data_IF_901270490000
#
_entry.id   IF_901270490000
#
_cell.length_a   1.000
_cell.length_b   1.000
_cell.length_c   1.000
_cell.angle_alpha   90.00
_cell.angle_beta   90.00
_cell.angle_gamma   90.00
#
_symmetry.space_group_name_H-M   'P 1'
#
loop_
_entity.id
_entity.type
_entity.pdbx_description
1 polymer ?
#
# COMPACT_ATOMS: atom_id res chain seq x y z
N UNK A 1 52.05 -34.30 -21.74
CA UNK A 1 51.10 -33.94 -20.12
C UNK A 1 51.09 -32.19 -20.17
N UNK A 2 50.67 -31.49 -20.75
CA UNK A 2 50.34 -30.23 -20.50
C UNK A 2 49.25 -29.41 -19.68
N UNK A 3 49.49 -29.18 -18.43
CA UNK A 3 48.26 -28.83 -17.17
C UNK A 3 47.53 -27.67 -17.78
N UNK A 4 46.79 -27.49 -18.02
CA UNK A 4 45.42 -26.82 -18.06
C UNK A 4 45.18 -26.15 -17.00
N UNK A 5 46.08 -25.07 -16.37
CA UNK A 5 46.08 -24.12 -15.22
C UNK A 5 44.56 -23.26 -15.60
N UNK A 6 43.41 -23.28 -15.11
CA UNK A 6 42.00 -22.85 -15.78
C UNK A 6 42.39 -21.39 -14.34
N UNK A 7 43.04 -20.20 -15.07
CA UNK A 7 42.85 -19.23 -14.11
C UNK A 7 41.29 -18.46 -13.97
N UNK A 8 40.62 -18.63 -13.01
CA UNK A 8 39.68 -18.13 -12.06
C UNK A 8 39.24 -16.80 -12.00
N UNK A 9 38.52 -15.74 -12.92
CA UNK A 9 38.64 -14.86 -13.14
C UNK A 9 37.79 -14.17 -11.24
N UNK A 10 39.11 -13.52 -10.58
CA UNK A 10 38.11 -12.84 -9.45
C UNK A 10 38.29 -11.54 -9.83
N UNK A 11 36.93 -10.75 -10.46
CA UNK A 11 36.00 -10.31 -10.26
C UNK A 11 35.67 -9.70 -9.07
N UNK A 12 36.23 -9.15 -8.11
CA UNK A 12 36.34 -8.42 -7.24
C UNK A 12 35.96 -6.95 -7.11
N UNK A 13 35.52 -6.57 -8.00
CA UNK A 13 35.16 -4.94 -7.73
C UNK A 13 34.94 -4.15 -6.61
N UNK A 14 35.35 -3.24 -6.14
CA UNK A 14 34.59 -2.69 -4.34
C UNK A 14 33.23 -2.41 -4.83
N UNK A 15 33.03 -2.69 -3.91
CA UNK A 15 30.85 -2.95 -3.86
C UNK A 15 30.30 -1.04 -4.02
N UNK A 16 29.71 -0.97 -5.27
CA UNK A 16 29.84 0.20 -5.39
C UNK A 16 28.76 0.68 -3.73
N UNK A 17 29.45 2.16 -3.41
CA UNK A 17 28.90 2.89 -2.21
C UNK A 17 27.45 3.35 -2.60
N UNK A 18 26.61 2.39 -1.92
CA UNK A 18 25.02 2.89 -2.22
C UNK A 18 24.90 4.34 -2.03
N UNK A 19 24.83 5.16 -2.88
CA UNK A 19 24.56 6.29 -2.05
C UNK A 19 23.19 6.57 -1.70
N UNK A 20 22.81 7.82 -0.39
CA UNK A 20 21.75 7.82 -0.37
C UNK A 20 20.66 8.33 -0.83
N UNK A 21 19.63 7.56 -0.92
CA UNK A 21 18.68 7.48 -1.58
C UNK A 21 17.49 9.08 -0.84
N UNK A 22 17.58 10.41 -1.17
CA UNK A 22 17.20 11.42 -0.53
C UNK A 22 15.73 11.22 -1.07
N UNK A 23 15.07 10.41 -1.78
CA UNK A 23 13.86 10.45 -2.17
C UNK A 23 13.14 9.48 -1.20
N UNK A 24 13.78 8.53 -0.89
CA UNK A 24 13.29 7.81 0.68
C UNK A 24 13.43 8.84 1.93
N UNK A 25 14.96 9.60 2.35
CA UNK A 25 14.97 10.15 3.25
C UNK A 25 13.69 11.34 3.00
N UNK A 26 13.46 12.22 2.34
CA UNK A 26 12.50 13.15 2.19
C UNK A 26 10.93 12.47 2.25
N UNK A 27 10.65 11.10 1.80
CA UNK A 27 9.32 10.52 2.24
C UNK A 27 9.54 10.39 3.64
N UNK A 28 10.52 9.67 4.28
CA UNK A 28 10.66 9.50 5.25
C UNK A 28 10.27 10.69 6.62
N UNK A 29 11.02 11.71 6.35
CA UNK A 29 10.74 13.01 6.89
C UNK A 29 9.29 13.74 7.16
N UNK A 30 9.07 13.60 5.34
CA UNK A 30 7.54 13.86 5.50
C UNK A 30 6.29 12.88 6.58
N UNK A 31 6.45 12.04 6.18
CA UNK A 31 5.67 11.00 7.12
C UNK A 31 5.90 11.31 8.35
N UNK A 32 7.21 11.77 9.62
CA UNK A 32 7.47 11.79 10.33
C UNK A 32 7.15 13.46 11.09
N UNK A 33 7.29 13.71 9.93
CA UNK A 33 6.65 15.74 10.13
C UNK A 33 5.34 16.02 9.99
N UNK A 34 4.62 15.01 9.59
CA UNK A 34 2.97 14.85 9.50
C UNK A 34 2.72 14.06 10.70
N UNK A 35 2.90 13.25 11.32
CA UNK A 35 2.66 12.55 12.28
C UNK A 35 2.79 13.53 13.53
N UNK A 36 4.23 14.65 13.63
CA UNK A 36 4.53 15.40 14.65
C UNK A 36 3.33 16.68 14.43
N UNK A 37 3.22 16.96 13.60
CA UNK A 37 1.69 18.07 13.32
C UNK A 37 0.82 17.55 13.57
N UNK A 38 0.03 16.13 13.26
CA UNK A 38 -1.36 15.39 13.94
C UNK A 38 -1.10 15.42 15.66
N UNK A 39 0.05 15.14 15.81
CA UNK A 39 -0.55 14.56 17.50
C UNK A 39 -0.33 16.10 17.85
N UNK A 40 0.41 17.13 17.49
CA UNK A 40 0.79 18.22 18.44
C UNK A 40 -0.05 19.13 17.93
N UNK A 41 -0.32 19.81 16.95
CA UNK A 41 -0.77 20.46 15.91
C UNK A 41 -1.72 20.88 15.41
N UNK A 42 -2.58 19.69 15.55
CA UNK A 42 -3.57 19.53 14.81
C UNK A 42 -5.30 19.37 15.92
N UNK A 43 -6.00 19.96 15.48
CA UNK A 43 -7.15 19.99 16.77
C UNK A 43 -7.57 18.49 16.96
N UNK A 44 -8.36 18.43 18.38
CA UNK A 44 -8.89 16.79 18.67
C UNK A 44 -10.01 16.73 18.44
N UNK A 45 -10.74 16.11 17.42
CA UNK A 45 -12.21 15.76 16.86
C UNK A 45 -12.70 15.82 18.04
N UNK A 46 -14.12 16.03 17.96
CA UNK A 46 -14.80 16.78 19.51
C UNK A 46 -16.03 15.28 19.93
N UNK A 47 -15.81 14.44 19.08
CA UNK A 47 -16.45 13.15 18.98
C UNK A 47 -15.62 11.91 19.38
N UNK A 48 -14.47 12.17 18.24
CA UNK A 48 -13.50 10.98 18.39
C UNK A 48 -12.54 10.65 19.67
N UNK A 49 -12.29 12.08 19.72
CA UNK A 49 -11.19 12.04 20.65
C UNK A 49 -9.59 12.51 20.05
N UNK A 50 -9.04 11.73 21.26
CA UNK A 50 -7.49 11.21 20.50
C UNK A 50 -7.50 10.00 19.66
N UNK A 51 -8.25 9.70 19.73
CA UNK A 51 -8.30 8.41 18.85
C UNK A 51 -8.58 8.57 17.28
N UNK A 52 -9.25 10.01 17.07
CA UNK A 52 -9.15 10.33 15.78
C UNK A 52 -7.57 10.31 14.86
N UNK A 53 -6.95 11.12 15.56
CA UNK A 53 -5.04 11.19 15.52
C UNK A 53 -4.89 9.88 14.04
N UNK A 54 -5.26 8.63 14.38
CA UNK A 54 -4.78 7.78 13.91
C UNK A 54 -5.28 7.55 12.24
N UNK A 55 -6.51 8.25 11.97
CA UNK A 55 -6.90 8.91 10.58
C UNK A 55 -5.53 9.02 9.61
N UNK A 56 -5.07 10.09 10.35
CA UNK A 56 -3.66 10.91 9.18
C UNK A 56 -2.86 9.34 9.00
N UNK A 57 -2.78 8.07 9.25
CA UNK A 57 -2.00 7.19 9.03
C UNK A 57 -3.17 6.52 8.37
N UNK A 58 -3.96 6.13 9.06
CA UNK A 58 -5.02 5.14 8.63
C UNK A 58 -5.56 5.24 6.74
N UNK A 59 -5.91 6.79 6.43
CA UNK A 59 -6.63 6.85 5.43
C UNK A 59 -5.52 7.18 4.15
N UNK A 60 -4.66 7.74 4.47
CA UNK A 60 -3.64 7.94 3.80
C UNK A 60 -3.01 6.77 2.99
N UNK A 61 -2.78 5.64 3.97
CA UNK A 61 -2.05 4.14 3.86
C UNK A 61 -3.56 3.65 3.01
N UNK A 62 -4.47 3.85 3.56
CA UNK A 62 -5.79 2.97 3.01
C UNK A 62 -5.60 3.31 1.26
N UNK A 63 -5.43 5.00 0.85
CA UNK A 63 -5.19 5.08 -0.15
C UNK A 63 -4.24 4.67 -1.38
N UNK A 64 -3.18 4.77 -0.38
CA UNK A 64 -2.23 4.09 -0.99
C UNK A 64 -2.15 2.73 -1.73
N UNK A 65 -2.37 2.10 -0.28
CA UNK A 65 -2.69 0.50 -0.55
C UNK A 65 -3.44 0.35 -1.59
N UNK A 66 -5.09 0.08 -1.48
CA UNK A 66 -5.75 0.04 -2.34
C UNK A 66 -6.23 0.71 -3.37
N UNK A 67 -5.62 2.20 -3.56
CA UNK A 67 -6.04 2.61 -5.43
C UNK A 67 -4.89 2.61 -6.02
N UNK A 68 -3.43 3.33 -5.31
CA UNK A 68 -2.69 3.19 -6.02
C UNK A 68 -1.73 2.05 -6.50
N UNK A 69 -1.08 1.18 -5.06
CA UNK A 69 -0.82 -0.06 -5.23
C UNK A 69 -1.45 -1.26 -5.95
N UNK A 70 -2.34 -1.60 -5.22
CA UNK A 70 -3.08 -2.45 -5.78
C UNK A 70 -3.98 -2.38 -6.88
N UNK A 71 -4.07 -1.05 -7.49
CA UNK A 71 -4.09 -0.53 -8.87
C UNK A 71 -3.15 -0.81 -9.98
N UNK A 72 -2.46 -0.51 -9.55
CA UNK A 72 -0.72 -0.75 -10.66
C UNK A 72 -0.73 -1.92 -10.29
N UNK A 73 -0.96 -2.77 -9.83
CA UNK A 73 -0.86 -4.07 -9.76
C UNK A 73 -1.81 -4.71 -10.56
N UNK A 74 -2.98 -4.41 -10.78
CA UNK A 74 -3.60 -5.13 -11.54
C UNK A 74 -3.55 -4.35 -12.85
N UNK A 75 -3.59 -3.06 -12.87
CA UNK A 75 -3.00 -2.66 -14.32
C UNK A 75 -2.01 -3.40 -15.16
N UNK A 76 -0.58 -3.41 -14.57
CA UNK A 76 0.31 -4.00 -14.68
C UNK A 76 0.43 -5.62 -15.37
N UNK A 77 -0.58 -6.12 -14.33
CA UNK A 77 -0.53 -7.56 -14.25
C UNK A 77 -1.87 -7.72 -16.19
N UNK A 78 -2.71 -6.97 -15.62
CA UNK A 78 -3.97 -6.72 -17.34
C UNK A 78 -2.84 -6.47 -18.33
N UNK A 79 -2.44 -5.72 -18.42
CA UNK A 79 -1.24 -5.05 -19.37
C UNK A 79 -0.18 -5.92 -19.99
N UNK A 80 0.56 -6.70 -18.75
CA UNK A 80 1.26 -7.68 -18.89
C UNK A 80 0.68 -9.45 -20.14
N UNK A 81 -0.54 -9.56 -19.27
CA UNK A 81 -1.25 -10.64 -20.12
C UNK A 81 -1.70 -10.15 -21.85
N UNK A 82 -2.00 -8.85 -21.99
CA UNK A 82 -1.99 -8.62 -23.34
C UNK A 82 -0.77 -8.93 -24.10
N UNK A 83 0.47 -7.74 -23.19
CA UNK A 83 2.03 -7.10 -24.23
C UNK A 83 2.94 -8.17 -23.52
N UNK A 84 2.89 -9.39 -22.84
CA UNK A 84 3.64 -9.85 -22.52
C UNK A 84 5.14 -8.93 -22.57
N UNK A 85 5.56 -7.43 -22.20
CA UNK A 85 6.71 -6.93 -21.62
C UNK A 85 7.07 -7.71 -20.01
N UNK A 86 8.27 -8.06 -19.89
CA UNK A 86 8.80 -8.04 -18.68
C UNK A 86 8.73 -6.89 -17.56
N UNK A 87 9.05 -5.52 -18.41
CA UNK A 87 8.87 -4.49 -17.50
C UNK A 87 7.72 -4.41 -16.79
N UNK A 88 6.01 -4.85 -16.87
CA UNK A 88 5.29 -5.11 -16.72
C UNK A 88 4.92 -5.86 -15.47
N UNK A 89 5.23 -6.92 -16.07
CA UNK A 89 5.59 -7.97 -14.43
C UNK A 89 6.33 -7.43 -13.28
N UNK A 90 7.64 -6.84 -13.32
CA UNK A 90 8.69 -6.34 -12.20
C UNK A 90 7.58 -5.03 -11.70
N UNK A 91 7.00 -4.04 -12.27
CA UNK A 91 6.54 -3.24 -12.14
C UNK A 91 4.81 -3.81 -10.81
N UNK A 92 4.12 -4.81 -11.48
CA UNK A 92 3.86 -5.25 -10.70
C UNK A 92 3.82 -6.02 -9.63
N UNK A 93 4.89 -6.99 -9.43
CA UNK A 93 5.95 -7.26 -8.35
C UNK A 93 6.28 -6.70 -7.77
N UNK A 94 6.98 -5.20 -7.56
CA UNK A 94 7.46 -4.37 -6.93
C UNK A 94 6.26 -3.49 -6.15
N UNK A 95 5.10 -3.39 -6.73
CA UNK A 95 3.36 -2.37 -6.52
C UNK A 95 3.03 -3.86 -5.32
N UNK A 96 2.95 -5.14 -5.91
CA UNK A 96 2.29 -5.75 -4.72
C UNK A 96 3.49 -5.79 -3.60
N UNK A 97 4.67 -5.88 -3.04
CA UNK A 97 5.33 -5.63 -2.35
C UNK A 97 5.20 -4.41 -1.69
N UNK A 98 5.03 -3.53 -2.02
CA UNK A 98 4.53 -2.02 -1.58
C UNK A 98 3.15 -1.89 -1.07
N UNK A 99 1.98 -2.50 -1.90
CA UNK A 99 0.70 -3.09 -1.82
C UNK A 99 0.46 -3.78 -0.07
N UNK A 100 1.19 -4.78 -0.16
CA UNK A 100 1.06 -5.70 0.93
C UNK A 100 1.46 -4.79 2.02
N UNK A 101 2.75 -3.67 2.11
CA UNK A 101 2.67 -2.71 3.50
C UNK A 101 1.70 -1.91 3.80
N UNK A 102 1.16 -1.27 2.65
CA UNK A 102 0.62 -0.60 3.27
C UNK A 102 -1.06 -1.20 3.79
N UNK A 103 -1.51 -2.32 3.03
CA UNK A 103 -2.47 -2.46 3.52
C UNK A 103 -2.81 -3.21 5.25
N UNK A 104 -1.36 -3.95 5.04
CA UNK A 104 -0.75 -3.87 6.83
C UNK A 104 -1.28 -2.85 7.51
N UNK A 105 -0.34 -1.93 7.21
CA UNK A 105 -0.54 -0.62 8.18
C UNK A 105 -2.19 -0.50 8.25
N UNK A 106 -2.85 -0.61 7.26
CA UNK A 106 -4.11 -0.59 7.35
C UNK A 106 -4.89 -1.51 8.06
N UNK A 107 -4.57 -2.56 8.07
CA UNK A 107 -4.97 -3.80 8.92
C UNK A 107 -4.60 -3.41 10.50
N UNK A 108 -3.54 -3.47 10.67
CA UNK A 108 -2.99 -2.83 11.74
C UNK A 108 -3.61 -1.52 12.77
N UNK A 109 -3.99 -0.10 11.81
CA UNK A 109 -4.51 0.68 12.40
C UNK A 109 -5.97 0.93 12.48
N UNK A 110 -6.61 0.24 11.90
CA UNK A 110 -8.05 0.15 11.78
C UNK A 110 -8.62 -0.26 13.23
N UNK A 111 -8.19 -1.70 13.61
CA UNK A 111 -8.66 -1.94 15.15
C UNK A 111 -8.15 -1.09 16.00
N UNK A 112 -6.67 -0.46 16.35
CA UNK A 112 -6.46 0.37 16.95
C UNK A 112 -7.36 1.65 16.91
N UNK A 113 -7.64 2.27 16.06
CA UNK A 113 -8.97 3.22 15.61
C UNK A 113 -10.30 2.96 16.05
N UNK A 114 -10.50 1.87 15.54
CA UNK A 114 -12.12 1.00 15.85
C UNK A 114 -12.88 0.90 17.37
N UNK A 115 -11.53 0.51 18.01
CA UNK A 115 -11.85 0.05 19.33
C UNK A 115 -12.36 1.39 20.29
N UNK A 116 -11.59 2.71 20.47
CA UNK A 116 -12.27 3.44 20.99
C UNK A 116 -13.67 3.94 20.41
N UNK A 117 -13.75 3.57 19.08
CA UNK A 117 -15.09 4.38 18.48
C UNK A 117 -16.16 3.38 18.87
N UNK A 118 -15.90 2.38 18.55
CA UNK A 118 -17.09 1.41 18.47
C UNK A 118 -17.34 0.31 19.32
N UNK A 119 -16.16 0.56 20.49
CA UNK A 119 -16.33 -0.30 21.60
C UNK A 119 -15.20 -2.04 20.98
N UNK A 120 -14.97 -2.59 19.53
CA UNK A 120 -14.76 -3.86 19.37
C UNK A 120 -13.46 -3.42 18.44
N UNK A 121 -12.56 -4.84 18.82
CA UNK A 121 -11.44 -4.43 17.67
C UNK A 121 -11.69 -5.12 16.07
N UNK A 122 -12.69 -5.78 16.44
CA UNK A 122 -12.88 -6.60 14.73
C UNK A 122 -14.51 -6.69 14.80
N UNK A 123 -14.90 -6.35 13.48
CA UNK A 123 -16.08 -7.20 13.03
C UNK A 123 -15.50 -7.78 11.83
N UNK A 124 -16.79 -8.88 11.35
CA UNK A 124 -16.67 -9.52 10.00
C UNK A 124 -17.81 -8.81 9.22
N UNK A 125 -18.06 -7.53 8.73
CA UNK A 125 -18.22 -6.53 8.22
C UNK A 125 -17.92 -6.97 6.55
N UNK A 126 -18.77 -6.49 5.52
CA UNK A 126 -18.17 -6.97 4.29
C UNK A 126 -17.23 -6.04 4.29
N UNK A 127 -16.74 -4.91 4.40
CA UNK A 127 -15.29 -3.73 4.31
C UNK A 127 -14.18 -4.64 5.54
N UNK A 128 -14.43 -4.81 6.23
CA UNK A 128 -13.43 -5.23 6.57
C UNK A 128 -12.50 -6.72 6.27
N UNK A 129 -13.81 -7.43 6.00
CA UNK A 129 -13.31 -8.93 5.44
C UNK A 129 -12.81 -8.59 4.44
N UNK A 130 -13.23 -8.15 3.19
CA UNK A 130 -12.96 -7.89 1.72
C UNK A 130 -11.74 -7.14 2.04
N UNK A 131 -11.25 -6.16 2.72
CA UNK A 131 -9.90 -5.63 3.14
C UNK A 131 -9.05 -6.66 3.50
N UNK A 132 -9.10 -7.46 4.51
CA UNK A 132 -8.38 -8.53 4.75
C UNK A 132 -8.15 -9.81 3.86
N UNK A 133 -9.23 -10.37 2.82
CA UNK A 133 -9.29 -11.21 1.47
C UNK A 133 -8.19 -10.55 0.66
N UNK A 134 -8.22 -9.47 0.41
CA UNK A 134 -7.35 -8.31 -0.53
C UNK A 134 -6.14 -8.81 -0.06
N UNK A 135 -5.58 -8.78 1.45
CA UNK A 135 -4.38 -8.64 1.60
C UNK A 135 -3.92 -9.93 1.62
N UNK A 136 -4.67 -10.98 1.96
CA UNK A 136 -4.08 -12.27 1.69
C UNK A 136 -4.25 -12.66 -0.17
N UNK A 137 -4.98 -12.42 -0.50
CA UNK A 137 -4.62 -11.63 -2.32
C UNK A 137 -3.22 -11.89 -2.71
N UNK A 138 -2.86 -10.14 -2.08
CA UNK A 138 -1.83 -9.88 -2.29
C UNK A 138 -0.29 -10.86 -1.91
N UNK A 139 -0.86 -11.18 -0.59
CA UNK A 139 0.86 -12.32 -0.27
C UNK A 139 0.22 -13.41 -0.90
N UNK A 140 -0.73 -13.96 -1.17
CA UNK A 140 -0.42 -15.42 -2.10
C UNK A 140 0.18 -14.42 -3.78
N UNK A 141 -0.33 -13.95 -4.26
CA UNK A 141 0.26 -13.07 -5.16
C UNK A 141 1.91 -13.07 -5.18
N UNK A 142 2.67 -12.97 -3.94
CA UNK A 142 4.33 -12.70 -3.47
C UNK A 142 4.60 -14.18 -3.33
N UNK A 143 3.62 -15.49 -2.52
CA UNK A 143 4.22 -16.60 -2.18
C UNK A 143 4.06 -17.43 -3.30
N UNK A 144 3.60 -17.00 -4.35
CA UNK A 144 3.51 -17.85 -5.59
C UNK A 144 4.51 -17.44 -6.62
N UNK A 145 5.03 -15.96 -6.42
CA UNK A 145 6.17 -15.73 -7.44
C UNK A 145 7.25 -16.31 -6.75
N UNK A 146 7.24 -16.59 -5.89
CA UNK A 146 8.53 -17.34 -4.91
C UNK A 146 8.84 -18.72 -4.94
N UNK A 147 7.56 -19.44 -5.26
CA UNK A 147 6.97 -20.64 -5.58
C UNK A 147 7.37 -21.38 -7.09
N UNK A 148 7.73 -20.23 -7.86
CA UNK A 148 7.77 -20.89 -9.29
C UNK A 148 8.90 -20.37 -10.51
N UNK A 149 9.91 -21.24 -10.13
CA UNK A 149 11.17 -21.26 -11.06
C UNK A 149 10.98 -20.42 -12.22
N UNK A 150 9.98 -21.13 -13.11
CA UNK A 150 10.12 -20.62 -14.34
C UNK A 150 9.71 -19.36 -15.15
N UNK A 151 10.09 -18.37 -15.65
CA UNK A 151 9.85 -16.76 -15.39
C UNK A 151 9.14 -16.79 -15.93
N UNK A 152 8.58 -17.78 -17.64
CA UNK A 152 7.25 -16.89 -17.95
C UNK A 152 6.15 -17.40 -17.45
N UNK A 153 6.22 -18.68 -16.74
CA UNK A 153 4.99 -19.30 -16.46
C UNK A 153 4.94 -18.37 -15.11
N UNK A 154 5.46 -18.20 -14.02
CA UNK A 154 5.61 -17.00 -12.60
C UNK A 154 4.66 -15.72 -13.16
N UNK A 155 5.18 -14.84 -14.21
CA UNK A 155 4.48 -14.23 -14.33
C UNK A 155 3.13 -14.01 -15.11
N UNK A 156 3.04 -15.03 -15.51
CA UNK A 156 1.48 -15.41 -16.57
C UNK A 156 0.78 -15.55 -14.94
N UNK A 157 0.61 -16.64 -14.17
CA UNK A 157 -0.13 -16.84 -13.16
C UNK A 157 0.05 -15.45 -12.14
N UNK A 158 0.85 -15.14 -11.84
CA UNK A 158 1.01 -13.89 -11.05
C UNK A 158 0.35 -12.86 -11.79
N UNK A 159 -0.37 -12.85 -12.90
CA UNK A 159 -0.49 -11.66 -13.54
C UNK A 159 -2.19 -11.90 -13.76
N UNK A 160 -2.81 -13.24 -13.81
CA UNK A 160 -3.76 -13.70 -13.34
C UNK A 160 -4.53 -13.12 -11.91
N UNK A 161 -3.73 -13.83 -11.08
CA UNK A 161 -4.08 -13.17 -9.81
C UNK A 161 -4.12 -11.43 -9.56
N UNK A 162 -2.91 -10.84 -9.87
CA UNK A 162 -3.13 -9.44 -9.42
C UNK A 162 -3.97 -8.52 -10.46
N UNK A 163 -4.69 -9.15 -11.66
CA UNK A 163 -5.97 -9.20 -12.03
C UNK A 163 -7.06 -9.19 -11.58
N UNK A 164 -6.94 -10.18 -10.41
CA UNK A 164 -8.75 -10.68 -9.50
C UNK A 164 -8.23 -9.26 -8.64
N UNK A 165 -7.41 -8.34 -8.42
CA UNK A 165 -7.40 -7.68 -7.15
C UNK A 165 -8.36 -6.23 -7.42
N UNK A 166 -8.16 -5.96 -9.51
CA UNK A 166 -8.93 -4.61 -9.81
C UNK A 166 -10.72 -5.39 -9.66
N UNK A 167 -10.79 -6.14 -9.00
CA UNK A 167 -12.13 -6.61 -8.83
C UNK A 167 -12.71 -6.31 -7.74
N UNK A 168 -11.35 -6.55 -6.44
CA UNK A 168 -11.98 -6.78 -4.85
C UNK A 168 -11.93 -4.77 -5.04
N UNK A 169 -10.98 -3.98 -5.48
CA UNK A 169 -10.81 -2.81 -5.00
C UNK A 169 -11.92 -1.62 -5.03
N UNK A 170 -12.86 -1.74 -6.05
CA UNK A 170 -14.00 -1.19 -6.40
C UNK A 170 -15.00 -2.30 -5.40
N UNK A 171 -14.83 -3.25 -5.40
CA UNK A 171 -16.48 -3.82 -4.41
C UNK A 171 -15.33 -3.30 -2.74
N UNK A 172 -14.39 -3.32 -2.20
CA UNK A 172 -14.22 -2.76 -0.80
C UNK A 172 -14.62 -1.10 -1.44
N UNK A 173 -14.49 -0.40 -1.61
CA UNK A 173 -15.20 0.66 -2.30
C UNK A 173 -16.72 1.12 -1.62
N UNK A 174 -17.29 -0.09 -2.24
CA UNK A 174 -18.77 0.07 -2.73
C UNK A 174 -19.44 -0.84 -1.23
N UNK A 175 -18.36 -1.15 -0.34
CA UNK A 175 -19.40 -2.47 0.57
C UNK A 175 -20.01 -1.10 1.75
N UNK A 176 -19.18 -0.37 1.84
CA UNK A 176 -19.98 0.85 2.51
C UNK A 176 -21.66 2.04 2.46
N UNK A 177 -21.97 1.32 1.08
CA UNK A 177 -23.20 1.96 0.61
C UNK A 177 -24.23 0.68 0.38
N UNK A 178 -23.66 -0.69 -0.23
CA UNK A 178 -24.52 -1.27 -0.52
C UNK A 178 -25.08 -2.53 1.22
N UNK A 179 -24.01 -2.42 2.07
CA UNK A 179 -23.89 -2.85 2.93
C UNK A 179 -23.78 -2.09 4.56
N UNK A 180 -24.31 -3.17 5.41
CA UNK A 180 -24.49 -2.15 6.88
C UNK A 180 -22.80 -2.95 7.28
N UNK A 181 -22.49 -1.53 7.91
CA UNK A 181 -20.81 -1.34 8.02
C UNK A 181 -20.47 -0.60 9.33
N UNK A 182 -19.66 -0.69 10.25
CA UNK A 182 -19.30 0.07 11.24
C UNK A 182 -18.49 0.92 10.74
N UNK A 183 -17.71 0.86 9.53
CA UNK A 183 -16.66 1.48 8.75
C UNK A 183 -17.76 2.65 8.05
N UNK A 184 -17.81 4.03 8.67
CA UNK A 184 -17.94 5.18 7.57
C UNK A 184 -17.74 5.59 6.38
N UNK A 185 -18.90 6.50 5.71
CA UNK A 185 -18.68 6.42 4.59
C UNK A 185 -17.72 7.68 4.11
N UNK A 186 -17.28 7.95 3.39
CA UNK A 186 -16.11 8.57 2.77
C UNK A 186 -16.50 10.22 3.45
N UNK A 187 -15.67 10.77 4.31
CA UNK A 187 -15.65 12.21 4.78
C UNK A 187 -15.12 13.21 3.84
N UNK A 188 -14.19 13.00 2.98
CA UNK A 188 -12.85 13.91 2.15
C UNK A 188 -13.50 13.52 0.80
N UNK A 189 -13.25 12.30 0.50
CA UNK A 189 -13.60 12.11 -1.22
C UNK A 189 -15.10 11.82 -1.44
N UNK A 190 -16.04 12.83 -1.84
CA UNK A 190 -17.09 12.77 -1.96
C UNK A 190 -17.44 14.00 -2.91
N UNK A 191 -18.77 13.64 -3.32
CA UNK A 191 -19.41 14.68 -4.33
C UNK A 191 -19.55 16.45 -3.75
N UNK A 192 -20.15 16.41 -2.21
CA UNK A 192 -20.15 17.50 -1.31
C UNK A 192 -18.69 17.80 -0.66
N UNK A 193 -18.78 19.28 -0.03
CA UNK A 193 -17.24 19.61 0.49
C UNK A 193 -17.24 18.45 1.49
N UNK A 194 -15.78 18.28 2.26
CA UNK A 194 -15.04 17.71 3.24
C UNK A 194 -16.22 18.37 4.38
N UNK A 195 -16.64 16.60 5.34
CA UNK A 195 -17.12 17.49 6.86
C UNK A 195 -15.99 17.34 7.63
N UNK A 196 -14.97 18.35 7.28
CA UNK A 196 -14.23 17.88 8.18
C UNK A 196 -13.20 20.02 8.22
N UNK A 197 -12.96 20.30 9.70
CA UNK A 197 -12.41 21.43 9.73
C UNK A 197 -11.29 21.84 8.86
N UNK A 198 -11.47 22.90 8.91
CA UNK A 198 -9.83 23.54 7.68
C UNK A 198 -8.38 23.13 8.16
N UNK A 199 -8.24 23.07 9.38
CA UNK A 199 -6.56 22.46 9.69
C UNK A 199 -6.35 21.09 9.62
N UNK A 200 -7.86 19.96 10.42
CA UNK A 200 -7.64 18.83 10.10
C UNK A 200 -7.34 18.50 8.30
N UNK A 201 -8.10 19.40 7.83
CA UNK A 201 -8.58 18.75 6.18
C UNK A 201 -6.71 19.27 5.61
N UNK A 202 -6.32 19.95 6.32
CA UNK A 202 -5.03 20.61 5.81
C UNK A 202 -3.83 19.71 6.24
N UNK A 203 -3.93 19.27 7.50
CA UNK A 203 -2.74 17.83 8.16
C UNK A 203 -2.85 16.70 7.12
N UNK A 204 -4.74 16.58 6.75
CA UNK A 204 -5.00 15.38 5.82
C UNK A 204 -4.42 15.53 4.40
N UNK A 205 -4.26 16.67 3.81
CA UNK A 205 -3.70 16.51 2.39
C UNK A 205 -1.68 16.64 2.62
N UNK A 206 -1.67 16.84 3.37
CA UNK A 206 -0.10 16.70 3.79
C UNK A 206 0.44 15.42 3.98
N UNK A 207 -0.50 14.75 4.81
CA UNK A 207 -0.38 13.17 5.35
C UNK A 207 -0.88 12.20 3.85
N UNK A 208 -1.43 12.87 2.94
CA UNK A 208 -1.86 12.01 1.71
C UNK A 208 -0.19 12.16 0.60
N UNK A 209 0.03 13.51 0.72
CA UNK A 209 1.35 13.38 -0.18
C UNK A 209 2.41 13.38 0.76
N UNK A 210 2.36 13.28 1.74
CA UNK A 210 3.77 12.21 2.57
C UNK A 210 4.26 11.17 2.19
N UNK A 211 2.55 10.00 2.09
CA UNK A 211 2.16 8.78 1.44
C UNK A 211 2.28 8.30 0.24
N UNK A 212 2.05 9.31 -0.18
CA UNK A 212 2.26 9.55 -2.15
C UNK A 212 4.03 9.30 -2.10
N UNK A 213 4.46 10.43 -1.52
CA UNK A 213 5.83 10.19 -1.91
C UNK A 213 6.73 9.28 -1.17
N UNK A 214 6.29 8.72 -0.22
CA UNK A 214 6.96 6.76 0.50
C UNK A 214 6.70 6.10 -0.41
N UNK A 215 5.35 5.94 -0.81
CA UNK A 215 4.69 5.46 -1.80
C UNK A 215 5.72 5.03 -3.24
N UNK A 216 6.15 6.09 -3.79
CA UNK A 216 6.92 6.53 -4.95
C UNK A 216 8.71 5.99 -4.72
N UNK A 217 8.91 6.56 -3.38
CA UNK A 217 9.88 6.20 -3.02
C UNK A 217 10.34 4.51 -2.90
N UNK A 218 9.57 3.73 -2.29
CA UNK A 218 9.26 2.41 -2.25
C UNK A 218 9.26 2.02 -3.51
N UNK A 219 8.62 2.34 -4.72
CA UNK A 219 8.56 1.42 -5.84
C UNK A 219 10.00 1.64 -6.46
N UNK A 220 11.24 2.62 -6.22
CA UNK A 220 12.47 2.53 -6.98
C UNK A 220 12.97 1.82 -6.25
N UNK A 221 13.26 0.95 -5.21
CA UNK A 221 13.75 0.31 -4.35
C UNK A 221 13.80 -1.05 -5.13
#
# INVERSE_FOLDING_TARGET
MASLSAEIPTETGPPSSAGVDWVLVVAVLSCIGVIVRALFFTPVDAMQGIAQKIFYIHVPAATVGLYLACGLVAIASLMYLWIKDPRLDRVAESSAEVALVFLSIVLATGPLWGKPIWGTWWTWDARLTSTLFLWFLILAYLVLRGAIDEAEMRARLSAVMGALAMLLVPFIHLTVYLFRTLHPQPVVLKPSKPDMPGEMLATFGLSQVAFILLFIALLRL
#
